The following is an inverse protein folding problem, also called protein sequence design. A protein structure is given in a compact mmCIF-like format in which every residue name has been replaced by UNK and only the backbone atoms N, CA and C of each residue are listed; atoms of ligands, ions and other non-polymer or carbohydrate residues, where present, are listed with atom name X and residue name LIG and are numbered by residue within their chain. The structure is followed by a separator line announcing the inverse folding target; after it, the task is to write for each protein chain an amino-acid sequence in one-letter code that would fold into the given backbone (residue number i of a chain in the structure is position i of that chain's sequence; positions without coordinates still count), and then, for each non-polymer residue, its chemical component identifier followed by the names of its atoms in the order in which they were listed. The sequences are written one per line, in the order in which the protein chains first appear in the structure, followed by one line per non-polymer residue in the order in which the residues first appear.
data_IF_990246170513
#
_entry.id   IF_990246170513
#
_cell.length_a   1.000
_cell.length_b   1.000
_cell.length_c   1.000
_cell.angle_alpha   90.00
_cell.angle_beta   90.00
_cell.angle_gamma   90.00
#
_symmetry.space_group_name_H-M   'P 1'
#
loop_
_entity.id
_entity.type
_entity.pdbx_description
1 polymer ?
#
# COMPACT_ATOMS: atom_id res chain seq x y z
N UNK A 1 -52.23 54.55 -30.75
CA UNK A 1 -51.40 54.02 -31.92
C UNK A 1 -51.12 52.14 -31.62
N UNK A 2 -51.75 51.66 -32.35
CA UNK A 2 -51.76 50.23 -32.38
C UNK A 2 -50.59 49.46 -31.45
N UNK A 3 -51.02 47.85 -31.13
CA UNK A 3 -51.75 47.21 -31.88
C UNK A 3 -51.96 45.74 -30.70
N UNK A 4 -53.22 45.40 -30.38
CA UNK A 4 -53.58 44.31 -29.52
C UNK A 4 -52.98 42.79 -30.50
N UNK A 5 -52.43 41.77 -29.77
CA UNK A 5 -52.90 40.45 -30.07
C UNK A 5 -52.57 39.48 -29.24
N UNK A 6 -53.85 38.78 -28.97
CA UNK A 6 -54.40 37.74 -28.09
C UNK A 6 -53.65 36.51 -28.65
N UNK A 7 -53.14 35.69 -28.00
CA UNK A 7 -52.71 33.60 -28.16
C UNK A 7 -53.36 33.60 -26.51
N UNK A 8 -54.87 32.94 -26.54
CA UNK A 8 -55.16 32.30 -25.51
C UNK A 8 -54.75 30.59 -26.01
N UNK A 9 -54.64 29.68 -25.52
CA UNK A 9 -54.08 28.01 -25.71
C UNK A 9 -53.05 27.77 -25.94
N UNK A 10 -52.43 26.74 -24.98
CA UNK A 10 -53.43 25.49 -24.74
C UNK A 10 -52.44 24.16 -23.62
N UNK A 11 -53.28 23.79 -22.86
CA UNK A 11 -52.80 22.47 -22.26
C UNK A 11 -51.73 22.43 -20.92
N UNK A 12 -52.23 22.33 -19.86
CA UNK A 12 -51.95 21.83 -18.50
C UNK A 12 -50.91 20.76 -18.88
N UNK A 13 -49.62 21.37 -18.64
CA UNK A 13 -48.57 20.16 -18.27
C UNK A 13 -48.79 19.12 -16.74
N UNK A 14 -49.96 18.24 -16.93
CA UNK A 14 -49.92 17.26 -15.49
C UNK A 14 -48.87 16.50 -16.04
N UNK A 15 -47.79 16.67 -15.82
CA UNK A 15 -46.80 15.27 -16.05
C UNK A 15 -47.61 14.48 -14.99
N UNK A 16 -47.56 12.84 -15.31
CA UNK A 16 -48.18 12.31 -14.77
C UNK A 16 -47.28 11.44 -13.32
N UNK A 17 -47.48 11.70 -12.38
CA UNK A 17 -46.54 11.52 -10.99
C UNK A 17 -45.33 10.10 -11.11
N UNK A 18 -44.36 10.53 -11.05
CA UNK A 18 -43.00 9.67 -11.61
C UNK A 18 -43.57 8.27 -11.20
N UNK A 19 -43.89 7.08 -11.69
CA UNK A 19 -44.01 5.97 -11.12
C UNK A 19 -42.98 5.56 -10.43
N UNK A 20 -42.71 5.01 -9.16
CA UNK A 20 -41.96 4.38 -8.72
C UNK A 20 -41.92 3.37 -8.64
N UNK A 21 -41.11 2.79 -9.65
CA UNK A 21 -40.64 1.02 -10.21
C UNK A 21 -40.34 0.26 -8.81
N UNK A 22 -41.22 -0.05 -8.06
CA UNK A 22 -40.37 -0.58 -6.99
C UNK A 22 -40.11 -1.86 -6.89
N UNK A 23 -39.98 -2.56 -8.31
CA UNK A 23 -39.14 -3.90 -8.62
C UNK A 23 -37.55 -3.27 -9.36
N UNK A 24 -37.55 -2.21 -9.57
CA UNK A 24 -36.28 -1.43 -10.10
C UNK A 24 -35.26 -1.20 -9.31
N UNK A 25 -36.98 -0.91 -7.81
CA UNK A 25 -35.52 -0.38 -6.82
C UNK A 25 -34.99 -1.71 -6.09
N UNK A 26 -35.80 -2.66 -6.02
CA UNK A 26 -35.36 -3.74 -5.50
C UNK A 26 -34.11 -4.08 -6.04
N UNK A 27 -34.15 -4.42 -7.23
CA UNK A 27 -32.64 -5.08 -8.16
C UNK A 27 -31.99 -4.29 -7.86
N UNK A 28 -32.07 -2.58 -7.85
CA UNK A 28 -30.99 -1.85 -7.93
C UNK A 28 -30.16 -1.73 -6.22
N UNK A 29 -30.96 -2.21 -5.23
CA UNK A 29 -30.60 -2.56 -3.94
C UNK A 29 -29.94 -3.66 -3.32
N UNK A 30 -30.43 -4.97 -4.40
CA UNK A 30 -29.57 -6.30 -4.28
C UNK A 30 -28.27 -5.88 -5.00
N UNK A 31 -28.15 -5.23 -6.05
CA UNK A 31 -26.75 -4.93 -6.76
C UNK A 31 -25.70 -4.32 -6.07
N UNK A 32 -26.82 -3.31 -5.31
CA UNK A 32 -25.89 -2.37 -4.31
C UNK A 32 -25.04 -3.25 -3.88
N UNK A 33 -26.16 -3.87 -2.69
CA UNK A 33 -25.19 -5.26 -1.70
C UNK A 33 -24.26 -6.00 -2.34
N UNK A 34 -24.41 -6.90 -3.58
CA UNK A 34 -23.87 -7.37 -4.04
C UNK A 34 -21.82 -6.98 -4.42
N UNK A 35 -22.59 -5.63 -5.19
CA UNK A 35 -21.19 -4.36 -4.88
C UNK A 35 -20.17 -4.34 -3.81
N UNK A 36 -21.03 -4.33 -2.64
CA UNK A 36 -20.53 -4.00 -1.21
C UNK A 36 -19.54 -5.24 -0.77
N UNK A 37 -20.39 -6.32 -0.95
CA UNK A 37 -19.70 -7.60 -0.77
C UNK A 37 -18.51 -8.18 -1.48
N UNK A 38 -18.20 -7.95 -2.69
CA UNK A 38 -17.31 -7.93 -3.27
C UNK A 38 -16.03 -6.99 -3.18
N UNK A 39 -16.14 -5.85 -3.12
CA UNK A 39 -15.61 -4.77 -2.79
C UNK A 39 -14.80 -4.72 -1.24
N UNK A 40 -15.49 -5.39 -0.13
CA UNK A 40 -14.79 -6.00 1.30
C UNK A 40 -14.16 -7.22 0.66
N UNK A 41 -14.37 -8.59 0.22
CA UNK A 41 -13.84 -9.62 -0.23
C UNK A 41 -12.42 -9.27 -0.78
N UNK A 42 -12.12 -8.24 -2.05
CA UNK A 42 -11.11 -7.73 -2.36
C UNK A 42 -10.20 -7.10 -1.82
N UNK A 43 -10.89 -6.62 -1.08
CA UNK A 43 -10.11 -5.38 0.04
C UNK A 43 -9.59 -6.76 1.31
N UNK A 44 -10.09 -7.41 2.06
CA UNK A 44 -9.88 -8.75 2.60
C UNK A 44 -8.38 -9.78 1.72
N UNK A 45 -8.64 -9.75 1.12
CA UNK A 45 -7.62 -10.51 -0.04
C UNK A 45 -6.17 -9.45 0.09
N UNK A 46 -6.86 -7.90 -0.68
CA UNK A 46 -5.52 -7.25 -0.67
C UNK A 46 -4.44 -7.08 0.82
N UNK A 47 -5.72 -7.20 1.85
CA UNK A 47 -4.77 -7.18 3.30
C UNK A 47 -4.23 -8.29 3.61
N UNK A 48 -4.47 -9.67 3.43
CA UNK A 48 -3.86 -10.89 3.56
C UNK A 48 -2.09 -10.88 3.05
N UNK A 49 -2.22 -10.08 1.30
CA UNK A 49 -1.59 -10.01 1.35
C UNK A 49 -0.35 -9.01 1.52
N UNK A 50 -0.99 -7.90 1.85
CA UNK A 50 0.26 -7.17 2.75
C UNK A 50 0.74 -7.47 3.76
N UNK A 51 -0.07 -8.30 4.49
CA UNK A 51 0.15 -9.23 5.96
C UNK A 51 1.93 -10.10 5.79
N UNK A 52 0.97 -11.08 4.52
CA UNK A 52 2.16 -11.80 4.29
C UNK A 52 3.75 -11.48 3.88
N UNK A 53 3.57 -10.26 3.04
CA UNK A 53 4.62 -9.57 2.43
C UNK A 53 5.85 -9.12 3.53
N UNK A 54 4.78 -8.22 4.55
CA UNK A 54 5.52 -7.72 5.86
C UNK A 54 5.92 -8.77 6.39
N UNK A 55 5.27 -9.73 7.11
CA UNK A 55 6.06 -11.35 7.35
C UNK A 55 7.59 -11.71 6.96
N UNK A 56 7.18 -11.59 5.37
CA UNK A 56 8.10 -12.44 4.59
C UNK A 56 9.45 -11.06 4.44
N UNK A 57 9.10 -9.70 4.57
CA UNK A 57 10.23 -8.57 4.81
C UNK A 57 10.82 -8.97 6.18
N UNK A 58 9.90 -8.92 7.38
CA UNK A 58 10.86 -9.33 8.37
C UNK A 58 11.42 -10.78 8.57
N UNK A 59 10.84 -11.46 8.38
CA UNK A 59 12.32 -12.79 8.13
C UNK A 59 12.83 -12.54 7.61
N UNK A 60 13.35 -12.07 6.39
CA UNK A 60 14.20 -11.58 5.23
C UNK A 60 15.59 -10.52 5.89
N UNK A 61 14.83 -9.75 6.75
CA UNK A 61 15.40 -8.73 8.10
C UNK A 61 16.53 -9.66 8.78
N UNK A 62 15.55 -10.63 9.26
CA UNK A 62 16.13 -11.15 10.84
C UNK A 62 17.33 -12.17 9.77
N UNK A 63 17.42 -12.81 9.03
CA UNK A 63 18.06 -13.81 8.22
C UNK A 63 19.34 -12.77 7.59
N UNK A 64 18.96 -11.59 7.62
CA UNK A 64 20.13 -10.65 7.53
C UNK A 64 21.18 -10.40 8.51
N UNK A 65 20.22 -10.14 9.54
CA UNK A 65 21.11 -10.49 10.37
C UNK A 65 22.07 -10.60 11.07
N UNK A 66 21.53 -11.95 11.14
CA UNK A 66 22.65 -13.12 11.20
C UNK A 66 23.22 -13.33 10.54
N UNK A 67 23.57 -13.14 8.95
CA UNK A 67 24.69 -13.37 8.06
C UNK A 67 25.62 -11.92 8.52
N UNK A 68 25.20 -10.93 8.68
CA UNK A 68 25.73 -9.99 9.07
C UNK A 68 26.62 -9.61 10.61
N UNK A 69 26.69 -10.56 10.94
CA UNK A 69 27.24 -10.62 12.89
C UNK A 69 28.65 -10.63 12.28
N UNK A 70 29.42 -9.06 12.93
CA UNK A 70 30.38 -8.94 12.64
C UNK A 70 31.36 -8.79 14.23
N UNK A 71 32.79 -9.42 14.64
CA UNK A 71 33.18 -9.78 15.57
C UNK A 71 33.11 -8.99 16.32
N UNK A 72 33.00 -7.56 16.35
CA UNK A 72 33.38 -7.03 17.42
C UNK A 72 32.14 -6.31 18.60
N UNK A 73 32.90 -6.34 19.42
CA UNK A 73 31.51 -6.17 20.86
C UNK A 73 31.73 -4.62 21.56
N UNK A 74 32.76 -3.88 21.04
CA UNK A 74 32.96 -2.47 22.05
C UNK A 74 33.29 -1.59 20.94
N UNK A 75 32.71 -0.31 21.64
CA UNK A 75 32.94 1.21 21.05
C UNK A 75 34.55 0.99 20.99
N UNK A 76 35.17 1.38 19.84
CA UNK A 76 36.27 1.67 19.67
C UNK A 76 37.34 0.50 19.02
N UNK A 77 36.65 -1.06 18.66
CA UNK A 77 37.35 -2.23 18.15
C UNK A 77 37.03 -1.96 16.83
N UNK A 78 38.31 -2.46 16.43
CA UNK A 78 38.85 -2.60 15.17
C UNK A 78 38.22 -4.09 14.48
N UNK A 79 37.48 -3.68 13.94
CA UNK A 79 36.87 -5.25 13.28
C UNK A 79 37.10 -4.79 11.52
N UNK A 80 37.03 -6.48 10.55
CA UNK A 80 37.42 -6.98 9.41
C UNK A 80 36.08 -7.15 8.82
N UNK A 81 35.35 -6.30 8.01
CA UNK A 81 34.51 -6.19 6.99
C UNK A 81 34.32 -7.15 6.11
N UNK A 82 33.83 -7.69 5.89
CA UNK A 82 34.07 -8.51 4.36
C UNK A 82 32.61 -7.60 3.07
N UNK A 83 33.96 -7.50 1.84
CA UNK A 83 32.72 -7.11 0.91
C UNK A 83 32.58 -8.28 0.34
N UNK A 84 31.08 -8.42 0.24
CA UNK A 84 30.59 -9.47 -0.58
C UNK A 84 30.93 -9.24 -2.08
N UNK A 85 30.95 -10.18 -3.25
CA UNK A 85 31.68 -10.55 -4.19
C UNK A 85 30.54 -9.22 -5.65
N UNK A 86 29.46 -9.43 -5.07
CA UNK A 86 28.33 -8.62 -5.65
C UNK A 86 28.59 -7.18 -5.98
N UNK A 87 29.42 -6.70 -4.65
CA UNK A 87 29.61 -5.12 -4.27
C UNK A 87 30.44 -4.83 -4.15
N UNK A 88 31.32 -5.78 -4.54
CA UNK A 88 33.17 -5.88 -5.26
C UNK A 88 33.20 -5.74 -6.70
N UNK A 89 34.09 -4.52 -7.05
CA UNK A 89 34.54 -4.41 -8.67
C UNK A 89 36.26 -5.65 -8.43
N UNK A 90 36.00 -5.32 -9.66
CA UNK A 90 37.28 -6.79 -9.68
C UNK A 90 38.98 -6.21 -8.63
N UNK A 91 38.72 -5.17 -9.35
CA UNK A 91 40.12 -4.58 -8.53
C UNK A 91 39.76 -4.25 -6.68
N UNK A 92 39.04 -3.98 -6.37
CA UNK A 92 38.54 -3.84 -5.21
C UNK A 92 38.90 -4.56 -4.26
N UNK A 93 39.30 -4.04 -2.86
CA UNK A 93 39.97 -5.08 -1.56
C UNK A 93 38.60 -5.81 -1.13
N UNK A 94 38.95 -7.42 -0.80
CA UNK A 94 37.74 -7.84 -0.10
C UNK A 94 37.35 -8.06 1.20
N UNK A 95 38.41 -7.32 1.85
CA UNK A 95 37.63 -6.84 3.15
C UNK A 95 38.60 -5.26 3.32
N UNK A 96 37.59 -4.67 4.11
CA UNK A 96 38.10 -3.33 4.78
C UNK A 96 38.10 -3.79 6.34
N UNK A 97 39.14 -2.71 7.11
CA UNK A 97 38.91 -2.05 8.70
C UNK A 97 38.26 -1.23 9.00
N UNK A 98 37.39 -1.27 9.92
CA UNK A 98 37.00 -0.15 10.65
C UNK A 98 36.69 0.05 11.97
N UNK A 99 36.63 0.43 12.72
CA UNK A 99 36.13 1.01 13.77
C UNK A 99 34.66 1.14 14.58
N UNK A 100 34.73 0.19 15.14
CA UNK A 100 33.17 0.68 15.55
C UNK A 100 33.09 2.23 16.64
N UNK A 101 31.85 3.00 16.26
CA UNK A 101 31.69 3.80 16.47
C UNK A 101 30.20 4.15 17.85
N UNK A 102 29.67 3.33 17.05
CA UNK A 102 28.48 2.79 18.09
C UNK A 102 28.08 1.21 18.28
N UNK A 103 27.61 1.07 19.61
CA UNK A 103 26.80 -0.44 19.82
C UNK A 103 25.20 -0.49 19.65
N UNK A 104 24.22 -0.46 18.55
CA UNK A 104 23.28 -0.53 18.18
C UNK A 104 22.09 -1.42 18.98
N UNK A 105 21.27 -1.67 19.02
CA UNK A 105 20.55 -2.54 19.31
C UNK A 105 20.28 -3.75 18.72
N UNK A 106 20.03 -5.30 18.87
CA UNK A 106 20.21 -6.35 18.33
C UNK A 106 21.45 -6.62 17.34
N UNK A 107 22.46 -6.33 17.75
CA UNK A 107 24.17 -6.71 16.87
C UNK A 107 23.91 -5.77 15.43
N UNK A 108 23.63 -4.82 15.95
CA UNK A 108 24.31 -3.60 14.47
C UNK A 108 24.79 -2.72 15.24
N UNK A 109 25.87 -2.29 14.37
CA UNK A 109 27.04 -1.50 14.70
C UNK A 109 27.32 -0.15 13.79
N UNK A 110 27.41 0.73 13.95
CA UNK A 110 27.81 2.17 13.28
C UNK A 110 29.30 1.95 13.40
N UNK A 111 30.15 1.86 11.96
CA UNK A 111 31.27 2.12 11.87
C UNK A 111 32.06 3.23 11.01
#
# INVERSE_FOLDING_TARGET
MFLIWTKNNDLSQNDPPYEINFKTQKEKEAAVSLIQTDTLYRQEKVRKHRMSAKEGLELQAKKMLKVSNLPGDKVGDIVKLRIPDVDRARSDPRNLLAVILEVQNEGLFQL
#
